data_IF_396983913826
#
_entry.id   IF_396983913826
#
_cell.length_a   1.000
_cell.length_b   1.000
_cell.length_c   1.000
_cell.angle_alpha   90.00
_cell.angle_beta   90.00
_cell.angle_gamma   90.00
#
_symmetry.space_group_name_H-M   'P 1'
#
loop_
_entity.id
_entity.type
_entity.pdbx_description
1 polymer ?
#
# COMPACT_ATOMS: atom_id res chain seq x y z
N UNK A 1 19.63 26.59 46.10
CA UNK A 1 19.36 28.13 44.93
C UNK A 1 20.10 27.41 43.67
N UNK A 2 19.76 28.32 42.82
CA UNK A 2 20.42 28.20 41.20
C UNK A 2 20.43 26.79 40.73
N UNK A 3 19.11 26.35 39.84
CA UNK A 3 18.28 26.55 38.70
C UNK A 3 19.21 27.65 37.45
N UNK A 4 19.85 27.52 37.16
CA UNK A 4 20.80 27.30 35.31
C UNK A 4 22.05 26.33 35.75
N UNK A 5 21.75 25.45 34.69
CA UNK A 5 22.02 25.46 33.39
C UNK A 5 21.38 24.24 32.49
N UNK A 6 20.03 23.97 32.70
CA UNK A 6 19.46 23.30 31.95
C UNK A 6 19.63 24.52 30.60
N UNK A 7 20.35 24.40 29.79
CA UNK A 7 20.87 25.39 28.70
C UNK A 7 21.99 25.21 27.81
N UNK A 8 22.25 23.79 27.38
CA UNK A 8 23.40 23.61 26.22
C UNK A 8 23.23 22.28 25.68
N UNK A 9 22.12 21.97 24.56
CA UNK A 9 21.88 21.32 24.09
C UNK A 9 20.99 20.97 23.22
N UNK A 10 20.07 22.24 22.81
CA UNK A 10 19.03 22.39 22.08
C UNK A 10 19.10 22.95 20.50
N UNK A 11 20.19 22.25 20.07
CA UNK A 11 21.10 22.80 18.83
C UNK A 11 21.25 21.49 18.00
N UNK A 12 20.51 20.66 17.78
CA UNK A 12 20.66 19.86 17.01
C UNK A 12 19.25 19.68 15.40
N UNK A 13 19.70 20.64 14.60
CA UNK A 13 19.00 20.66 13.49
C UNK A 13 17.75 20.26 13.07
N UNK A 14 16.92 21.56 13.49
CA UNK A 14 15.80 21.34 12.10
C UNK A 14 16.04 21.88 10.83
N UNK A 15 16.83 20.83 9.99
CA UNK A 15 17.06 20.44 9.05
C UNK A 15 15.49 20.56 8.29
N UNK A 16 14.51 21.27 8.30
CA UNK A 16 13.77 21.46 7.17
C UNK A 16 14.21 21.80 5.96
N UNK A 17 15.11 21.05 5.30
CA UNK A 17 15.15 21.87 3.83
C UNK A 17 13.70 20.98 3.21
N UNK A 18 13.30 21.76 2.09
CA UNK A 18 12.18 21.94 1.57
C UNK A 18 12.73 21.48 0.19
N UNK A 19 12.34 19.64 0.11
CA UNK A 19 13.21 18.94 -0.68
C UNK A 19 12.83 19.77 -1.92
N UNK A 20 13.46 19.61 -3.17
CA UNK A 20 12.88 20.75 -4.40
C UNK A 20 12.09 19.78 -4.80
N UNK A 21 10.79 20.56 -5.32
CA UNK A 21 9.71 19.73 -6.37
C UNK A 21 10.36 18.70 -7.76
N UNK A 22 10.43 17.16 -7.26
CA UNK A 22 10.87 16.33 -7.60
C UNK A 22 9.91 16.09 -8.69
N UNK A 23 10.46 16.28 -10.14
CA UNK A 23 9.48 16.23 -10.90
C UNK A 23 9.58 14.64 -11.09
N UNK A 24 7.83 13.97 -10.87
CA UNK A 24 7.89 12.39 -10.96
C UNK A 24 8.25 11.80 -12.13
N UNK A 25 9.47 10.59 -12.35
CA UNK A 25 9.85 10.06 -13.65
C UNK A 25 8.79 9.75 -14.48
N UNK A 26 8.63 9.58 -15.98
CA UNK A 26 7.61 9.47 -16.48
C UNK A 26 7.14 7.84 -16.19
N UNK A 27 8.23 7.00 -15.68
CA UNK A 27 7.79 5.51 -15.53
C UNK A 27 7.21 5.17 -14.18
N UNK A 28 6.41 5.98 -13.14
CA UNK A 28 6.32 6.08 -12.00
C UNK A 28 4.74 6.79 -12.06
N UNK A 29 3.89 5.39 -11.53
CA UNK A 29 2.30 5.58 -11.09
C UNK A 29 2.13 6.36 -10.69
N UNK A 30 0.96 7.14 -10.83
CA UNK A 30 0.79 8.27 -10.12
C UNK A 30 0.21 7.50 -8.25
N UNK A 31 0.24 8.58 -7.59
CA UNK A 31 -0.68 7.72 -5.84
C UNK A 31 -1.73 7.39 -5.91
N UNK A 32 -2.76 7.39 -6.56
CA UNK A 32 -3.71 6.67 -7.44
C UNK A 32 -4.00 5.28 -7.58
N UNK A 33 -3.07 5.02 -8.39
CA UNK A 33 -2.80 4.02 -9.39
C UNK A 33 -1.97 2.94 -8.51
N UNK A 34 -1.30 3.89 -7.69
CA UNK A 34 -0.18 2.86 -6.66
C UNK A 34 -1.33 2.28 -5.34
N UNK A 35 -2.15 3.30 -4.87
CA UNK A 35 -3.17 2.82 -3.80
C UNK A 35 -4.13 1.98 -4.48
N UNK A 36 -4.65 2.00 -5.70
CA UNK A 36 -5.47 1.04 -6.38
C UNK A 36 -4.99 -0.36 -6.07
N UNK A 37 -3.56 -0.53 -6.80
CA UNK A 37 -2.48 -2.04 -6.90
C UNK A 37 -2.90 -2.52 -5.49
N UNK A 38 -2.41 -1.82 -4.66
CA UNK A 38 -1.87 -2.04 -2.88
C UNK A 38 -3.31 -2.53 -2.58
N UNK A 39 -4.08 -2.00 -2.81
CA UNK A 39 -5.55 -1.91 -2.54
C UNK A 39 -5.79 -4.15 -2.97
N UNK A 40 -5.41 -4.35 -4.04
CA UNK A 40 -5.37 -5.23 -4.65
C UNK A 40 -4.78 -6.37 -4.19
N UNK A 41 -3.26 -6.07 -4.01
CA UNK A 41 -2.23 -6.51 -3.47
C UNK A 41 -2.73 -7.70 -2.00
N UNK A 42 -3.28 -6.69 -1.58
CA UNK A 42 -3.55 -6.79 0.04
C UNK A 42 -4.56 -7.94 0.24
N UNK A 43 -5.52 -7.96 -0.83
CA UNK A 43 -6.38 -8.90 -1.16
C UNK A 43 -6.33 -10.45 -1.40
N UNK A 44 -5.64 -10.38 -2.45
CA UNK A 44 -5.15 -11.33 -2.99
C UNK A 44 -3.93 -11.78 -1.90
N UNK A 45 -3.17 -10.82 -0.95
CA UNK A 45 -2.25 -11.61 -0.05
C UNK A 45 -3.72 -12.07 1.22
N UNK A 46 -4.23 -11.64 1.34
CA UNK A 46 -5.04 -11.87 2.93
C UNK A 46 -5.70 -13.39 2.25
N UNK A 47 -6.54 -13.54 0.99
CA UNK A 47 -7.03 -14.76 0.26
C UNK A 47 -6.18 -16.07 0.41
N UNK A 48 -4.48 -15.40 0.34
CA UNK A 48 -3.52 -16.73 -0.09
C UNK A 48 -3.33 -17.22 1.58
N UNK A 49 -3.44 -16.31 2.72
CA UNK A 49 -3.39 -16.84 3.80
C UNK A 49 -4.20 -17.72 4.33
N UNK A 50 -5.54 -17.54 3.94
CA UNK A 50 -6.92 -18.06 4.58
C UNK A 50 -6.76 -19.42 3.84
N UNK A 51 -6.30 -19.24 3.13
CA UNK A 51 -6.43 -20.87 1.76
C UNK A 51 -5.93 -21.83 2.14
N UNK A 52 -4.65 -21.37 3.59
CA UNK A 52 -3.51 -22.76 3.99
C UNK A 52 -2.95 -23.15 2.78
N UNK A 53 -2.40 -22.81 1.72
CA UNK A 53 -1.45 -23.47 0.38
C UNK A 53 -0.21 -23.76 1.66
N UNK A 54 0.02 -24.74 0.81
CA UNK A 54 1.78 -25.07 1.11
C UNK A 54 2.35 -23.97 0.19
N UNK A 55 3.92 -24.20 0.67
CA UNK A 55 4.96 -23.24 -0.10
C UNK A 55 4.88 -23.22 -1.62
N UNK A 56 4.87 -24.72 -1.88
CA UNK A 56 4.86 -24.48 -3.70
C UNK A 56 3.80 -24.35 -4.16
N UNK A 57 2.49 -24.26 -4.08
CA UNK A 57 1.57 -23.80 -4.37
C UNK A 57 1.22 -22.47 -4.15
N UNK A 58 1.53 -22.02 -3.00
CA UNK A 58 1.80 -20.26 -2.45
C UNK A 58 2.49 -19.64 -3.66
N UNK A 59 4.07 -20.54 -3.87
CA UNK A 59 4.83 -19.68 -5.23
C UNK A 59 4.12 -20.07 -6.19
N UNK A 60 3.15 -20.64 -6.76
CA UNK A 60 2.61 -20.72 -8.18
C UNK A 60 1.59 -19.62 -7.92
N UNK A 61 0.63 -19.43 -7.19
CA UNK A 61 -0.63 -18.71 -6.94
C UNK A 61 -0.22 -16.96 -6.95
N UNK A 62 1.29 -16.83 -5.81
CA UNK A 62 1.74 -15.72 -6.10
C UNK A 62 1.84 -15.05 -7.48
N UNK A 63 2.46 -15.75 -8.34
CA UNK A 63 3.00 -15.55 -9.50
C UNK A 63 2.37 -15.06 -10.40
N UNK A 64 1.37 -16.37 -10.35
CA UNK A 64 0.13 -15.74 -11.26
C UNK A 64 -1.47 -14.29 -11.27
N UNK A 65 -1.10 -14.26 -9.76
CA UNK A 65 -1.75 -13.16 -9.12
C UNK A 65 -0.83 -11.76 -9.72
N UNK A 66 0.31 -11.82 -9.16
CA UNK A 66 0.90 -10.98 -9.86
C UNK A 66 0.62 -10.48 -11.04
N UNK A 67 0.91 -11.36 -12.43
CA UNK A 67 0.49 -11.11 -13.77
C UNK A 67 -1.00 -10.96 -13.90
N UNK A 68 -2.24 -11.44 -12.66
CA UNK A 68 -3.45 -11.01 -12.97
C UNK A 68 -3.64 -9.46 -12.86
N UNK A 69 -2.40 -9.17 -11.31
CA UNK A 69 -2.67 -7.73 -10.88
C UNK A 69 -2.50 -6.24 -12.35
N UNK A 70 -0.81 -7.10 -13.05
CA UNK A 70 -0.45 -6.15 -13.85
C UNK A 70 -1.32 -6.31 -14.86
N UNK A 71 -1.89 -7.58 -15.34
CA UNK A 71 -2.94 -6.77 -16.54
C UNK A 71 -4.21 -5.87 -16.48
N UNK A 72 -4.97 -6.59 -14.95
CA UNK A 72 -6.37 -5.57 -14.30
C UNK A 72 -5.84 -4.12 -14.69
N UNK A 73 -4.63 -3.78 -14.15
CA UNK A 73 -4.20 -2.41 -14.32
C UNK A 73 -3.90 -1.77 -15.25
N UNK A 74 -3.05 -2.61 -16.03
CA UNK A 74 -2.93 -2.45 -17.36
C UNK A 74 -1.25 -1.41 -17.32
N UNK A 75 -0.73 -2.06 -15.97
CA UNK A 75 0.59 -1.50 -16.16
C UNK A 75 1.65 -2.75 -16.36
N UNK A 76 2.81 -2.59 -16.59
CA UNK A 76 4.07 -3.58 -16.74
C UNK A 76 4.74 -4.01 -15.36
N UNK A 77 4.82 -4.72 -15.07
CA UNK A 77 6.00 -5.65 -14.11
C UNK A 77 6.63 -4.13 -13.74
N UNK A 78 7.59 -4.20 -14.70
CA UNK A 78 8.96 -3.20 -14.58
C UNK A 78 8.21 -1.50 -14.07
N UNK A 79 7.20 -0.99 -14.81
CA UNK A 79 6.63 0.08 -14.34
C UNK A 79 6.07 -0.09 -12.64
N UNK A 80 5.77 -1.19 -12.40
CA UNK A 80 5.21 -1.31 -10.66
C UNK A 80 6.51 -1.44 -9.94
N UNK A 81 7.52 -1.96 -10.73
CA UNK A 81 8.70 -2.20 -9.55
C UNK A 81 9.56 -1.04 -8.91
N UNK A 82 9.50 -0.41 -10.42
CA UNK A 82 10.03 1.22 -10.66
C UNK A 82 9.39 1.94 -9.62
N UNK A 83 7.96 2.02 -9.82
CA UNK A 83 6.86 2.67 -8.63
C UNK A 83 7.49 2.41 -7.44
N UNK A 84 7.39 0.96 -7.25
CA UNK A 84 7.77 0.70 -5.39
C UNK A 84 9.20 1.35 -5.23
N UNK A 85 9.52 0.96 -5.55
CA UNK A 85 11.17 1.61 -5.70
C UNK A 85 11.02 3.15 -4.95
N UNK A 86 10.43 3.54 -6.32
CA UNK A 86 10.43 5.17 -6.37
C UNK A 86 9.89 5.87 -4.93
N UNK A 87 8.41 5.43 -4.26
CA UNK A 87 7.67 5.39 -3.38
C UNK A 87 8.76 4.94 -2.10
N UNK A 88 9.30 3.72 -1.85
CA UNK A 88 9.91 3.02 -0.58
C UNK A 88 11.06 4.53 -0.78
N UNK A 89 11.48 4.94 -1.56
CA UNK A 89 12.40 6.16 -0.98
C UNK A 89 12.03 7.45 -1.07
N UNK A 90 10.70 7.58 -1.11
CA UNK A 90 10.04 8.53 -0.36
C UNK A 90 8.94 8.61 0.23
N UNK A 91 9.09 8.65 1.37
CA UNK A 91 8.21 7.72 3.10
C UNK A 91 7.10 8.73 3.10
N UNK A 92 6.77 9.99 2.98
CA UNK A 92 5.62 10.99 3.14
C UNK A 92 4.91 10.84 1.44
N UNK A 93 5.28 10.05 0.10
CA UNK A 93 4.28 9.66 -0.94
C UNK A 93 3.80 8.34 -0.52
N UNK A 94 4.38 7.73 -0.14
CA UNK A 94 4.40 6.48 0.33
C UNK A 94 3.01 5.82 1.59
N UNK A 95 3.57 6.85 2.89
CA UNK A 95 2.33 7.28 3.32
C UNK A 95 0.65 7.57 2.62
N UNK A 96 1.04 8.70 2.14
CA UNK A 96 -0.46 8.48 1.11
C UNK A 96 -1.02 7.90 0.87
N UNK A 97 -0.09 6.70 0.37
CA UNK A 97 -0.78 5.83 -0.50
C UNK A 97 -1.35 4.70 0.30
N UNK A 98 -0.69 4.54 1.85
CA UNK A 98 -0.75 3.50 2.53
C UNK A 98 -2.18 4.00 3.56
N UNK A 99 -2.25 5.40 3.51
CA UNK A 99 -3.54 5.76 4.06
C UNK A 99 -4.44 5.41 2.95
N UNK A 100 -4.51 6.20 2.22
CA UNK A 100 -5.68 6.02 1.09
C UNK A 100 -6.11 4.05 0.38
N UNK A 101 -4.84 3.54 0.83
CA UNK A 101 -5.00 1.76 0.63
C UNK A 101 -5.94 1.63 2.08
N UNK A 102 -5.57 2.12 3.33
CA UNK A 102 -6.45 1.93 4.52
C UNK A 102 -7.85 2.00 4.66
N UNK A 103 -8.16 3.47 3.88
CA UNK A 103 -9.05 4.26 3.96
C UNK A 103 -10.04 3.26 2.57
N UNK A 104 -9.71 2.78 1.95
CA UNK A 104 -10.53 2.01 0.66
C UNK A 104 -10.58 0.53 1.40
N UNK A 105 -10.02 -0.18 1.85
CA UNK A 105 -10.05 -1.14 2.55
C UNK A 105 -11.18 -1.17 3.73
N UNK A 106 -10.96 -0.23 4.61
CA UNK A 106 -12.50 -0.33 5.55
C UNK A 106 -13.42 0.16 5.13
N UNK A 107 -13.71 1.09 3.90
CA UNK A 107 -15.04 1.13 3.34
C UNK A 107 -15.36 -0.31 2.61
N UNK A 108 -14.53 -0.88 1.86
CA UNK A 108 -14.68 -2.33 1.15
C UNK A 108 -15.77 -2.95 2.43
N UNK A 109 -14.75 -3.14 3.77
CA UNK A 109 -14.98 -3.75 4.81
C UNK A 109 -16.76 -3.58 5.13
N UNK A 110 -16.89 -2.32 5.39
CA UNK A 110 -18.28 -1.58 5.69
C UNK A 110 -19.36 -1.84 4.52
N UNK A 111 -18.65 -2.00 3.66
CA UNK A 111 -19.76 -2.49 2.32
C UNK A 111 -20.36 -3.87 2.23
N UNK A 112 -19.48 -4.47 2.53
CA UNK A 112 -19.56 -6.23 2.82
C UNK A 112 -20.52 -6.60 4.23
N UNK A 113 -20.47 -5.88 5.00
CA UNK A 113 -20.84 -5.74 6.77
C UNK A 113 -22.58 -5.08 6.12
N UNK A 114 -22.42 -4.72 5.69
CA UNK A 114 -23.81 -3.52 5.41
C UNK A 114 -24.81 -4.47 4.00
N UNK A 115 -24.19 -5.23 3.35
CA UNK A 115 -24.44 -6.16 2.83
C UNK A 115 -24.86 -7.30 3.65
N UNK A 116 -25.99 -7.52 4.18
CA UNK A 116 -26.75 -8.59 5.04
C UNK A 116 -26.59 -10.23 4.31
N UNK A 117 -26.35 -11.05 4.32
CA UNK A 117 -25.88 -12.29 4.09
C UNK A 117 -27.55 -12.96 3.72
N UNK A 118 -27.65 -12.94 2.30
CA UNK A 118 -29.22 -13.47 1.79
C UNK A 118 -28.93 -14.71 1.85
N UNK A 119 -30.15 -14.91 2.88
CA UNK A 119 -30.39 -15.88 3.62
C UNK A 119 -31.01 -16.98 2.68
N UNK A 120 -31.61 -16.86 1.42
CA UNK A 120 -32.17 -17.74 0.31
C UNK A 120 -31.46 -18.40 -0.42
N UNK A 121 -30.30 -18.86 -0.05
CA UNK A 121 -28.97 -19.69 -1.01
C UNK A 121 -28.49 -21.13 -0.66
N UNK A 122 -30.00 -21.31 0.84
CA UNK A 122 -28.96 -22.26 1.95
C UNK A 122 -30.17 -22.87 1.89
N UNK A 123 -30.80 -23.19 1.29
CA UNK A 123 -32.36 -24.26 0.95
C UNK A 123 -31.84 -24.24 -0.44
N UNK A 124 -30.94 -25.39 -0.84
CA UNK A 124 -31.35 -26.70 -1.58
C UNK A 124 -30.17 -27.89 -1.10
#
# INVERSE_FOLDING_TARGET
MKKYLILLGLAFGLGCGEKPDESVPIDVLSIQEMTAIMVDVQLIEGGIVIRKYNKTQRKGQITDYYKSLYHKHKVSKETFENSLKYYTDHPDKLEEIYDGMLERLSKLEAEVQNEKPDTSSQVK
#
